data_IF_300692532350
#
_entry.id   IF_300692532350
#
_cell.length_a   1.000
_cell.length_b   1.000
_cell.length_c   1.000
_cell.angle_alpha   90.00
_cell.angle_beta   90.00
_cell.angle_gamma   90.00
#
_symmetry.space_group_name_H-M   'P 1'
#
loop_
_entity.id
_entity.type
_entity.pdbx_description
1 polymer ?
#
# COMPACT_ATOMS: atom_id res chain seq x y z
N UNK A 1 47.48 44.13 6.71
CA UNK A 1 47.73 42.63 5.45
C UNK A 1 46.52 41.82 5.62
N UNK A 2 46.00 42.02 4.61
CA UNK A 2 44.47 41.26 4.23
C UNK A 2 43.75 39.83 5.09
N UNK A 3 42.88 40.24 5.72
CA UNK A 3 42.27 39.18 5.90
C UNK A 3 40.32 38.92 5.72
N UNK A 4 40.32 38.76 4.47
CA UNK A 4 38.84 38.56 3.64
C UNK A 4 38.13 38.20 4.65
N UNK A 5 36.81 38.99 5.21
CA UNK A 5 35.39 38.51 6.00
C UNK A 5 34.73 38.51 4.67
N UNK A 6 34.34 37.25 4.15
CA UNK A 6 33.28 36.94 3.06
C UNK A 6 32.15 37.76 3.67
N UNK A 7 31.54 38.60 3.35
CA UNK A 7 29.97 39.12 4.09
C UNK A 7 28.88 37.77 3.05
N UNK A 8 28.32 37.27 3.99
CA UNK A 8 26.79 36.40 3.40
C UNK A 8 26.00 37.44 2.77
N UNK A 9 25.74 37.97 1.14
CA UNK A 9 24.83 38.76 0.92
C UNK A 9 23.79 37.69 1.08
N UNK A 10 22.62 38.14 1.23
CA UNK A 10 21.24 37.50 1.07
C UNK A 10 20.69 37.46 -0.16
N UNK A 11 21.24 36.22 -1.13
CA UNK A 11 20.35 36.19 -2.38
C UNK A 11 18.69 35.95 -2.32
N UNK A 12 17.76 36.45 -2.17
CA UNK A 12 16.79 36.50 -2.39
C UNK A 12 16.01 35.38 -3.37
N UNK A 13 15.56 34.50 -3.01
CA UNK A 13 15.18 34.08 -4.16
C UNK A 13 13.80 34.56 -5.28
N UNK A 14 14.10 34.70 -6.10
CA UNK A 14 12.87 35.11 -7.08
C UNK A 14 12.05 34.58 -7.23
N UNK A 15 10.71 34.97 -6.57
CA UNK A 15 9.30 34.69 -6.29
C UNK A 15 8.84 34.15 -7.93
N UNK A 16 9.22 32.75 -7.72
CA UNK A 16 8.33 31.80 -9.28
C UNK A 16 7.21 31.41 -8.16
N UNK A 17 6.19 31.88 -8.34
CA UNK A 17 4.25 31.82 -7.81
C UNK A 17 4.18 30.26 -7.87
N UNK A 18 4.10 29.57 -7.00
CA UNK A 18 3.71 28.40 -6.78
C UNK A 18 3.09 28.05 -5.30
N UNK A 19 2.50 27.94 -4.65
CA UNK A 19 2.37 27.57 -3.14
C UNK A 19 2.03 26.05 -2.53
N UNK A 20 3.42 25.37 -2.79
CA UNK A 20 3.73 24.17 -2.83
C UNK A 20 4.45 23.85 -0.96
N UNK A 21 4.92 24.99 -0.46
CA UNK A 21 5.94 24.82 0.22
C UNK A 21 5.10 24.36 1.60
N UNK A 22 4.37 25.14 1.56
CA UNK A 22 3.01 24.89 3.59
C UNK A 22 2.86 23.63 3.67
N UNK A 23 2.62 22.90 2.69
CA UNK A 23 1.48 21.37 3.07
C UNK A 23 2.80 20.28 3.20
N UNK A 24 3.87 20.25 2.44
CA UNK A 24 4.61 19.14 2.46
C UNK A 24 5.31 19.60 4.02
N UNK A 25 5.45 20.82 4.64
CA UNK A 25 6.07 21.45 6.65
C UNK A 25 4.45 19.96 7.03
N UNK A 26 4.08 19.95 6.66
CA UNK A 26 3.04 19.32 7.86
C UNK A 26 3.09 17.86 7.74
N UNK A 27 3.16 17.22 6.72
CA UNK A 27 3.86 15.90 6.40
C UNK A 27 5.62 15.61 7.16
N UNK A 28 5.95 16.62 7.10
CA UNK A 28 7.46 16.73 7.45
C UNK A 28 6.89 16.52 9.24
N UNK A 29 6.34 17.77 9.22
CA UNK A 29 5.95 18.12 10.97
C UNK A 29 4.87 16.69 11.61
N UNK A 30 4.63 16.15 10.67
CA UNK A 30 3.68 14.89 11.43
C UNK A 30 4.88 13.64 11.31
N UNK A 31 5.52 13.78 10.40
CA UNK A 31 6.74 12.53 10.75
C UNK A 31 7.47 12.75 11.68
N UNK A 32 7.94 13.95 12.15
CA UNK A 32 8.85 14.37 13.45
C UNK A 32 7.95 14.41 14.75
N UNK A 33 6.63 14.07 14.67
CA UNK A 33 5.92 14.38 15.99
C UNK A 33 5.59 12.91 16.73
N UNK A 34 6.29 11.83 15.94
CA UNK A 34 6.44 10.73 16.57
C UNK A 34 7.21 10.44 17.85
N UNK A 35 6.47 9.98 18.81
CA UNK A 35 7.13 9.66 20.36
C UNK A 35 8.00 8.26 20.27
N UNK A 36 8.95 8.11 21.04
CA UNK A 36 9.53 6.54 21.41
C UNK A 36 8.76 5.59 20.92
N UNK A 37 7.39 5.39 20.42
CA UNK A 37 6.78 4.19 20.50
C UNK A 37 6.84 4.23 18.78
N UNK A 38 7.32 4.27 18.04
CA UNK A 38 6.95 4.28 16.40
C UNK A 38 8.46 3.21 16.17
N UNK A 39 7.91 1.95 15.06
CA UNK A 39 9.09 1.40 14.71
C UNK A 39 9.30 1.83 13.79
N UNK A 40 10.83 1.36 13.61
CA UNK A 40 12.12 2.06 12.61
C UNK A 40 12.11 0.78 11.54
N UNK A 41 12.50 1.49 10.21
CA UNK A 41 12.82 0.33 8.77
C UNK A 41 14.47 0.34 8.72
N UNK A 42 14.43 -0.67 8.89
CA UNK A 42 15.97 -1.52 9.09
C UNK A 42 16.05 -2.10 7.55
N UNK A 43 16.96 -1.62 6.53
CA UNK A 43 17.21 -2.39 4.91
C UNK A 43 18.75 -3.57 5.59
N UNK A 44 18.68 -4.88 5.65
CA UNK A 44 20.30 -5.28 5.77
C UNK A 44 20.89 -5.87 4.70
N UNK A 45 21.85 -5.77 4.88
CA UNK A 45 22.99 -5.43 2.83
C UNK A 45 23.88 -7.03 3.80
N UNK A 46 23.42 -8.09 3.15
CA UNK A 46 24.06 -9.12 3.84
C UNK A 46 24.93 -9.66 2.50
N UNK A 47 26.46 -9.67 2.47
CA UNK A 47 27.44 -10.07 1.81
C UNK A 47 28.00 -10.88 2.54
N UNK A 48 28.87 -11.46 1.62
CA UNK A 48 29.82 -13.03 1.46
C UNK A 48 28.90 -14.11 1.39
N UNK A 49 27.13 -14.13 0.81
CA UNK A 49 26.65 -15.15 0.96
C UNK A 49 27.76 -16.37 0.27
N UNK A 50 27.50 -17.13 1.04
CA UNK A 50 28.07 -19.14 0.31
C UNK A 50 27.55 -18.99 -1.10
N UNK A 51 27.98 -19.34 -2.21
CA UNK A 51 27.56 -20.12 -3.34
C UNK A 51 26.92 -21.01 -3.19
N UNK A 52 25.33 -21.17 -3.77
CA UNK A 52 24.45 -21.84 -3.45
C UNK A 52 23.44 -21.97 -1.95
N UNK A 53 24.21 -20.71 -1.29
CA UNK A 53 23.19 -20.11 0.08
C UNK A 53 22.08 -19.25 -0.74
N UNK A 54 20.91 -19.43 0.48
CA UNK A 54 19.81 -18.72 0.13
C UNK A 54 19.52 -18.54 1.23
N UNK A 55 19.03 -16.79 1.57
CA UNK A 55 18.53 -16.92 3.03
C UNK A 55 16.91 -17.07 3.28
N UNK A 56 16.68 -16.62 2.49
CA UNK A 56 15.08 -16.94 2.88
C UNK A 56 14.83 -18.28 3.05
N UNK A 57 15.22 -19.11 2.39
CA UNK A 57 15.17 -20.61 2.90
C UNK A 57 16.04 -21.30 3.84
N UNK A 58 17.05 -20.29 4.29
CA UNK A 58 17.32 -20.87 6.30
C UNK A 58 16.49 -20.13 6.82
N UNK A 59 16.25 -18.79 6.71
CA UNK A 59 15.70 -17.85 7.73
C UNK A 59 14.11 -18.07 8.13
N UNK A 60 13.37 -18.03 6.41
CA UNK A 60 12.37 -17.86 6.64
C UNK A 60 11.80 -16.15 6.92
N UNK A 61 10.47 -15.95 6.22
CA UNK A 61 10.07 -14.98 6.76
C UNK A 61 9.39 -14.82 8.31
N UNK A 62 9.11 -13.25 8.31
CA UNK A 62 8.75 -12.95 9.57
C UNK A 62 8.97 -13.19 10.87
N UNK A 63 10.23 -13.15 11.43
CA UNK A 63 10.74 -13.42 12.73
C UNK A 63 11.67 -12.28 13.09
N UNK A 64 11.78 -12.14 14.80
CA UNK A 64 12.58 -11.20 15.32
C UNK A 64 14.10 -11.70 14.82
N UNK A 65 14.80 -11.02 14.56
CA UNK A 65 16.61 -11.06 14.83
C UNK A 65 16.96 -9.64 15.82
N UNK A 66 18.11 -10.43 16.43
CA UNK A 66 18.78 -9.51 17.36
C UNK A 66 20.50 -9.36 15.76
N UNK A 67 20.81 -8.17 16.57
CA UNK A 67 21.79 -8.02 15.87
C UNK A 67 23.27 -7.24 16.78
N UNK A 68 23.79 -7.83 17.01
CA UNK A 68 25.18 -7.41 17.83
C UNK A 68 26.00 -6.25 17.20
N UNK A 69 26.19 -4.79 17.91
CA UNK A 69 26.71 -3.73 17.21
C UNK A 69 28.26 -3.83 16.43
N UNK A 70 28.50 -4.64 17.16
CA UNK A 70 30.17 -5.23 16.52
C UNK A 70 30.06 -5.52 15.54
N UNK A 71 28.92 -6.73 15.20
CA UNK A 71 28.36 -7.62 13.95
C UNK A 71 28.21 -6.78 12.72
N UNK A 72 28.19 -5.76 12.70
CA UNK A 72 27.55 -4.73 11.47
C UNK A 72 28.25 -3.41 11.17
N UNK A 73 27.80 -2.81 10.05
CA UNK A 73 28.24 -1.68 9.58
C UNK A 73 27.53 -0.78 9.81
N UNK A 74 27.10 0.94 9.89
CA UNK A 74 26.02 1.99 9.14
C UNK A 74 26.54 2.23 7.81
N UNK A 75 25.32 1.95 6.87
CA UNK A 75 25.85 2.32 5.41
C UNK A 75 25.56 3.57 5.33
N UNK A 76 26.73 4.38 4.93
CA UNK A 76 27.19 5.71 4.71
C UNK A 76 26.07 6.34 3.15
N UNK A 77 25.17 7.48 4.13
CA UNK A 77 24.31 8.24 3.27
C UNK A 77 24.61 8.24 1.73
N UNK A 78 25.51 8.23 1.53
CA UNK A 78 26.39 8.14 -0.22
C UNK A 78 25.87 6.81 -0.95
N UNK A 79 26.04 5.48 0.06
CA UNK A 79 26.29 4.75 -0.74
C UNK A 79 24.55 3.58 -0.12
N UNK A 80 23.67 4.37 -0.22
CA UNK A 80 22.58 4.13 0.58
C UNK A 80 21.71 3.40 -0.92
N UNK A 81 21.42 2.16 -0.26
CA UNK A 81 20.06 1.91 -1.47
C UNK A 81 19.20 2.03 -1.12
N UNK A 82 18.16 2.18 -0.16
CA UNK A 82 17.17 2.00 0.15
C UNK A 82 16.12 3.39 1.03
N UNK A 83 14.92 3.54 1.39
CA UNK A 83 14.53 5.04 1.77
C UNK A 83 14.16 4.28 3.03
N UNK A 84 14.91 3.30 3.75
CA UNK A 84 14.64 3.07 4.98
C UNK A 84 15.88 3.67 6.02
N UNK A 85 14.78 3.74 7.33
CA UNK A 85 15.22 5.12 8.32
C UNK A 85 17.35 4.12 8.51
N UNK A 86 17.49 2.88 8.54
CA UNK A 86 18.55 2.75 8.86
C UNK A 86 19.26 1.20 7.70
N UNK A 87 20.18 1.34 7.22
CA UNK A 87 20.48 0.29 6.22
C UNK A 87 22.22 -0.20 7.33
N UNK A 88 22.03 -1.48 7.60
CA UNK A 88 23.11 -1.95 7.94
C UNK A 88 23.77 -3.27 7.21
N UNK A 89 25.40 -2.88 6.73
CA UNK A 89 26.19 -4.38 6.29
C UNK A 89 26.46 -5.09 6.80
N UNK A 90 26.53 -6.40 6.86
CA UNK A 90 27.38 -7.36 7.66
C UNK A 90 27.47 -8.36 6.66
N UNK A 91 28.41 -9.15 6.97
CA UNK A 91 28.78 -10.64 6.16
C UNK A 91 27.63 -11.62 6.44
N UNK A 92 27.78 -12.66 5.69
CA UNK A 92 26.40 -14.04 6.28
C UNK A 92 27.00 -14.68 6.97
N UNK A 93 28.09 -14.86 7.22
CA UNK A 93 28.45 -15.19 8.95
C UNK A 93 28.09 -14.53 10.03
N UNK A 94 28.14 -13.03 10.07
CA UNK A 94 27.87 -12.64 11.25
C UNK A 94 26.17 -12.62 11.89
N UNK A 95 25.19 -12.32 10.19
CA UNK A 95 23.77 -12.52 9.81
C UNK A 95 23.76 -13.87 11.06
N UNK A 96 24.31 -14.74 10.22
CA UNK A 96 23.99 -15.95 10.37
C UNK A 96 24.18 -16.40 12.18
N UNK A 97 25.31 -16.01 12.91
CA UNK A 97 25.81 -15.57 14.13
C UNK A 97 24.89 -14.90 14.93
N UNK A 98 24.31 -13.80 14.74
CA UNK A 98 23.39 -12.85 15.36
C UNK A 98 22.07 -13.64 15.34
N UNK A 99 21.45 -13.96 14.43
CA UNK A 99 19.75 -14.05 14.23
C UNK A 99 19.67 -15.49 14.72
N UNK A 100 20.83 -16.33 15.22
CA UNK A 100 20.47 -17.41 16.02
C UNK A 100 20.53 -17.05 17.56
N UNK A 101 20.68 -15.90 18.04
CA UNK A 101 19.96 -15.88 19.32
C UNK A 101 18.79 -15.67 19.38
N UNK A 102 17.88 -16.32 20.45
CA UNK A 102 16.69 -15.56 21.16
C UNK A 102 16.59 -14.25 21.13
N UNK A 103 15.64 -13.83 20.56
CA UNK A 103 15.88 -11.98 20.92
C UNK A 103 15.36 -11.77 22.14
N UNK A 104 15.85 -10.45 22.79
CA UNK A 104 15.81 -9.92 23.89
C UNK A 104 13.94 -9.73 23.42
N UNK A 105 12.78 -9.75 24.69
CA UNK A 105 11.53 -9.35 24.35
C UNK A 105 10.78 -9.78 23.20
N UNK A 106 11.21 -11.13 22.39
CA UNK A 106 9.88 -11.70 21.43
C UNK A 106 8.08 -11.11 22.08
N UNK A 107 7.95 -11.15 22.81
CA UNK A 107 6.51 -10.55 23.15
C UNK A 107 5.81 -9.34 22.69
N UNK A 108 7.00 -8.84 22.78
CA UNK A 108 6.00 -7.28 21.88
C UNK A 108 5.86 -7.45 19.96
N UNK A 109 4.62 -7.16 19.58
CA UNK A 109 4.82 -7.58 18.08
C UNK A 109 5.34 -5.84 17.69
N UNK A 110 6.03 -6.12 16.38
CA UNK A 110 6.53 -4.89 15.80
C UNK A 110 5.41 -3.65 15.32
N UNK A 111 5.11 -2.45 15.65
CA UNK A 111 4.70 -1.44 15.58
C UNK A 111 4.65 -0.89 13.96
N UNK A 112 3.80 -1.98 13.11
CA UNK A 112 3.64 -2.56 11.70
C UNK A 112 2.49 -1.41 11.47
N UNK A 113 3.00 -0.41 10.24
CA UNK A 113 2.09 0.43 9.62
C UNK A 113 1.60 0.09 8.40
N UNK A 114 0.63 -0.07 8.63
CA UNK A 114 -0.87 -0.46 7.19
C UNK A 114 -1.60 0.35 6.70
N UNK A 115 -0.77 0.23 5.21
CA UNK A 115 -2.16 1.61 4.30
C UNK A 115 -2.60 0.36 3.56
N UNK A 116 -4.14 0.98 3.76
CA UNK A 116 -5.15 0.38 2.97
C UNK A 116 -5.76 1.63 1.95
N UNK A 117 -6.19 1.03 1.03
CA UNK A 117 -5.95 1.99 -0.46
C UNK A 117 -6.86 1.62 -1.64
N UNK A 118 -7.41 2.25 -2.11
CA UNK A 118 -8.05 2.33 -3.04
C UNK A 118 -8.26 3.32 -4.38
N UNK A 119 -8.71 2.67 -5.29
CA UNK A 119 -9.20 3.55 -6.67
C UNK A 119 -9.89 3.65 -7.15
N UNK A 120 -10.50 5.05 -7.69
CA UNK A 120 -11.39 5.44 -8.89
C UNK A 120 -11.00 5.75 -9.98
N UNK A 121 -11.33 4.77 -11.26
CA UNK A 121 -10.97 4.97 -12.37
C UNK A 121 -12.07 6.24 -13.32
N UNK A 122 -11.68 6.71 -14.65
CA UNK A 122 -12.57 6.97 -15.62
C UNK A 122 -13.55 5.89 -15.71
N UNK A 123 -14.72 5.80 -16.31
CA UNK A 123 -15.63 4.80 -17.02
C UNK A 123 -15.95 5.31 -18.43
N UNK A 124 -15.93 4.41 -19.56
CA UNK A 124 -16.32 4.51 -20.71
C UNK A 124 -17.39 3.93 -20.97
N UNK A 125 -19.26 4.52 -20.84
CA UNK A 125 -19.86 3.94 -21.00
C UNK A 125 -20.82 3.71 -22.12
N UNK A 126 -21.14 2.58 -22.36
CA UNK A 126 -21.00 2.58 -24.27
C UNK A 126 -22.25 2.53 -24.20
N UNK A 127 -22.84 3.73 -25.34
CA UNK A 127 -24.46 3.87 -25.71
C UNK A 127 -25.22 2.64 -25.87
N UNK A 128 -24.64 1.37 -26.55
CA UNK A 128 -25.16 0.22 -26.98
C UNK A 128 -25.45 -0.83 -25.73
N UNK A 129 -24.90 -0.20 -24.72
CA UNK A 129 -25.28 -1.20 -23.38
C UNK A 129 -23.84 -1.88 -22.74
N UNK A 130 -22.94 -1.98 -23.96
CA UNK A 130 -21.86 -3.56 -23.78
C UNK A 130 -20.77 -2.53 -22.94
N UNK A 131 -21.18 -2.25 -21.45
CA UNK A 131 -20.13 -1.42 -21.14
C UNK A 131 -18.90 -2.23 -20.60
N UNK A 132 -17.31 -1.57 -21.05
CA UNK A 132 -16.41 -2.23 -21.15
C UNK A 132 -15.96 -1.39 -19.89
N UNK A 133 -14.82 -2.92 -19.07
CA UNK A 133 -14.38 -3.05 -17.50
C UNK A 133 -13.18 -1.71 -18.18
N UNK A 134 -12.86 -0.74 -16.84
CA UNK A 134 -11.43 0.03 -17.23
C UNK A 134 -10.32 -0.57 -17.33
N UNK A 135 -9.78 0.24 -18.36
CA UNK A 135 -8.09 -0.74 -18.74
C UNK A 135 -7.10 0.94 -18.58
N UNK A 136 -5.75 0.33 -18.05
CA UNK A 136 -4.94 0.87 -17.66
C UNK A 136 -4.17 1.53 -19.40
N UNK A 137 -4.47 1.38 -19.76
CA UNK A 137 -4.27 1.84 -21.45
C UNK A 137 -5.16 2.87 -21.79
N UNK A 138 -6.42 2.81 -21.10
CA UNK A 138 -7.16 4.13 -21.51
C UNK A 138 -7.99 4.95 -21.05
N UNK A 139 -8.39 3.99 -19.57
CA UNK A 139 -8.97 4.98 -18.56
C UNK A 139 -8.06 6.19 -17.51
N UNK A 140 -7.79 6.82 -17.01
CA UNK A 140 -7.48 8.14 -16.60
C UNK A 140 -8.32 7.43 -14.90
N UNK A 141 -6.72 7.11 -14.14
CA UNK A 141 -7.00 7.31 -12.32
C UNK A 141 -7.59 8.59 -11.97
N UNK A 142 -9.15 8.51 -11.61
CA UNK A 142 -9.92 10.49 -10.88
C UNK A 142 -9.79 10.22 -9.97
N UNK A 143 -10.01 9.39 -8.86
CA UNK A 143 -9.54 9.71 -7.44
C UNK A 143 -8.16 8.08 -6.73
N UNK A 144 -7.50 8.40 -5.72
CA UNK A 144 -7.05 7.12 -5.01
C UNK A 144 -7.03 8.00 -3.78
N UNK A 145 -8.05 6.92 -2.67
CA UNK A 145 -8.01 7.40 -1.26
C UNK A 145 -6.94 6.42 -0.60
N UNK A 146 -6.34 6.78 1.02
CA UNK A 146 -5.71 5.60 1.98
C UNK A 146 -6.11 6.26 3.03
N UNK A 147 -6.31 4.92 3.47
CA UNK A 147 -6.10 4.34 5.17
C UNK A 147 -4.94 4.21 5.80
N UNK A 148 -3.95 5.18 6.79
CA UNK A 148 -3.14 4.52 7.48
C UNK A 148 -3.32 4.38 8.67
N UNK A 149 -2.79 3.05 9.30
CA UNK A 149 -3.26 3.00 10.88
C UNK A 149 -1.56 2.33 11.54
N UNK A 150 -1.52 1.95 12.65
CA UNK A 150 -0.45 1.27 13.22
C UNK A 150 -1.09 -0.57 13.17
N UNK A 151 -0.70 -1.75 13.31
CA UNK A 151 -1.68 -2.54 13.60
C UNK A 151 -2.08 -2.79 14.68
N UNK A 152 -1.23 -2.28 16.04
CA UNK A 152 -2.32 -2.26 17.13
C UNK A 152 -3.69 -1.33 17.37
N UNK A 153 -3.76 -0.40 16.37
CA UNK A 153 -4.58 0.35 16.56
C UNK A 153 -6.12 -0.19 15.75
N UNK A 154 -7.37 -0.16 16.54
CA UNK A 154 -8.48 -0.24 15.79
C UNK A 154 -8.84 0.47 14.43
N UNK A 155 -8.64 1.85 14.61
CA UNK A 155 -8.82 2.88 13.62
C UNK A 155 -7.35 3.50 13.23
N UNK A 156 -7.78 4.14 12.31
CA UNK A 156 -6.53 4.85 11.09
C UNK A 156 -6.74 6.20 12.02
N UNK A 157 -5.18 6.35 11.65
CA UNK A 157 -4.66 7.91 12.66
C UNK A 157 -4.36 8.92 11.76
N UNK A 158 -4.67 8.45 9.97
CA UNK A 158 -4.59 9.53 9.17
C UNK A 158 -5.34 8.84 8.11
N UNK A 159 -6.23 9.71 7.32
CA UNK A 159 -6.86 9.16 5.90
C UNK A 159 -6.56 10.38 5.30
N UNK A 160 -6.47 10.10 3.71
CA UNK A 160 -6.69 11.29 2.86
C UNK A 160 -7.32 10.57 1.69
N UNK A 161 -7.56 11.85 0.81
CA UNK A 161 -8.32 10.85 -0.99
C UNK A 161 -8.09 12.42 -1.60
N UNK A 162 -7.19 11.92 -2.47
CA UNK A 162 -6.55 12.69 -3.90
C UNK A 162 -7.46 12.65 -5.15
N UNK A 163 -7.87 13.92 -5.74
CA UNK A 163 -9.15 13.92 -6.70
C UNK A 163 -8.29 14.36 -7.80
N UNK A 164 -8.58 13.96 -8.92
CA UNK A 164 -8.58 14.62 -10.31
C UNK A 164 -9.75 15.92 -10.55
N UNK A 165 -9.51 17.27 -10.19
CA UNK A 165 -10.54 18.00 -10.50
C UNK A 165 -10.50 18.55 -8.75
N UNK A 166 -11.45 19.97 -8.77
CA UNK A 166 -11.50 20.05 -7.54
C UNK A 166 -12.66 19.31 -6.64
N UNK A 167 -12.35 18.89 -5.29
CA UNK A 167 -13.06 18.29 -4.50
C UNK A 167 -13.41 19.30 -3.04
N UNK A 168 -14.88 18.83 -2.92
CA UNK A 168 -15.18 19.71 -1.82
C UNK A 168 -14.41 18.61 -0.10
N UNK A 169 -14.51 19.68 0.76
CA UNK A 169 -14.02 19.24 2.14
C UNK A 169 -14.70 18.11 2.26
N UNK A 170 -13.99 16.99 2.95
CA UNK A 170 -14.55 15.82 3.77
C UNK A 170 -14.18 16.05 5.18
N UNK A 171 -14.75 15.76 6.50
CA UNK A 171 -14.97 16.17 7.39
C UNK A 171 -13.61 15.08 8.38
N UNK A 172 -12.35 15.45 8.87
CA UNK A 172 -11.45 14.70 9.11
C UNK A 172 -10.78 13.99 7.93
N UNK A 173 -10.96 14.34 6.95
CA UNK A 173 -10.03 13.59 6.00
C UNK A 173 -8.95 14.74 5.03
N UNK A 174 -7.72 14.46 4.85
CA UNK A 174 -7.06 15.57 3.88
C UNK A 174 -7.35 15.06 2.40
N UNK A 175 -8.02 15.95 1.83
CA UNK A 175 -8.60 16.33 0.52
C UNK A 175 -7.11 17.18 0.05
N UNK A 176 -6.66 16.54 -0.85
CA UNK A 176 -5.51 17.24 -2.39
C UNK A 176 -6.72 17.11 -3.63
N UNK A 177 -6.41 18.33 -4.52
CA UNK A 177 -7.23 18.15 -5.50
C UNK A 177 -5.92 18.40 -6.39
N UNK A 178 -6.46 17.64 -7.98
CA UNK A 178 -4.88 18.15 -9.04
C UNK A 178 -6.06 18.47 -10.07
N UNK A 179 -5.27 18.91 -11.24
CA UNK A 179 -5.74 18.99 -12.63
C UNK A 179 -5.25 17.84 -13.45
N UNK A 180 -4.07 17.81 -12.89
CA UNK A 180 -3.32 16.57 -13.96
C UNK A 180 -3.46 15.32 -13.42
N UNK A 181 -3.87 14.20 -13.99
CA UNK A 181 -3.45 12.33 -13.46
C UNK A 181 -1.92 12.57 -13.32
N UNK A 182 -0.87 12.91 -14.12
CA UNK A 182 0.37 12.75 -13.27
C UNK A 182 0.92 13.30 -12.06
N UNK A 183 0.24 14.66 -11.43
CA UNK A 183 0.37 15.04 -10.39
C UNK A 183 0.15 14.40 -9.57
N UNK A 184 -1.51 13.81 -9.74
CA UNK A 184 -1.84 12.87 -8.79
C UNK A 184 -1.13 11.60 -8.24
N UNK A 185 -0.51 11.18 -9.37
CA UNK A 185 0.34 9.62 -9.40
C UNK A 185 1.65 10.04 -8.45
N UNK A 186 2.19 11.32 -8.54
CA UNK A 186 3.36 11.75 -8.35
C UNK A 186 3.17 12.08 -6.73
N UNK A 187 2.26 12.74 -6.33
CA UNK A 187 1.88 12.88 -5.19
C UNK A 187 1.50 11.76 -4.49
N UNK A 188 1.05 10.48 -4.82
CA UNK A 188 0.31 9.74 -3.98
C UNK A 188 1.73 8.43 -4.04
N UNK A 189 2.44 8.56 -5.08
CA UNK A 189 3.82 7.54 -4.69
C UNK A 189 4.80 8.34 -3.75
N UNK A 190 4.39 9.59 -3.96
CA UNK A 190 5.37 10.46 -2.58
C UNK A 190 4.75 10.32 -1.38
N UNK A 191 3.68 10.02 -1.27
CA UNK A 191 2.72 9.95 -0.07
C UNK A 191 3.24 8.59 0.22
N UNK A 192 3.22 7.12 -0.37
CA UNK A 192 3.73 5.93 -0.17
C UNK A 192 5.11 5.63 0.47
N UNK A 193 6.23 6.75 -0.38
CA UNK A 193 7.61 6.80 0.51
C UNK A 193 7.40 7.76 1.53
N UNK A 194 6.77 8.64 2.37
CA UNK A 194 6.55 9.43 3.69
C UNK A 194 6.11 8.81 4.41
N UNK A 195 5.13 8.03 4.08
CA UNK A 195 4.46 7.27 5.03
C UNK A 195 5.15 5.68 5.25
N UNK A 196 5.90 5.29 4.88
CA UNK A 196 6.54 4.49 4.49
C UNK A 196 5.58 3.11 4.90
N UNK A 197 4.90 2.32 4.54
CA UNK A 197 3.86 1.35 5.19
C UNK A 197 4.58 0.00 4.92
N UNK A 198 4.63 -0.50 6.39
CA UNK A 198 5.18 -2.13 6.10
C UNK A 198 4.44 -2.81 5.36
N UNK A 199 3.08 -3.06 5.56
CA UNK A 199 2.01 -3.66 4.57
C UNK A 199 1.13 -2.86 3.99
N UNK A 200 0.72 -3.01 2.60
CA UNK A 200 -0.28 -2.51 1.95
C UNK A 200 -1.10 -3.46 1.45
N UNK A 201 -2.71 -2.96 2.18
CA UNK A 201 -3.93 -3.47 1.88
C UNK A 201 -4.84 -3.32 0.87
N UNK A 202 -5.70 -3.80 0.20
CA UNK A 202 -6.67 -4.04 -0.65
C UNK A 202 -7.80 -4.81 -0.97
N UNK A 203 -8.48 -4.90 -1.49
CA UNK A 203 -9.53 -5.73 -2.01
C UNK A 203 -9.55 -5.38 -3.73
N UNK A 204 -8.77 -6.82 -4.25
CA UNK A 204 -8.31 -7.20 -5.32
C UNK A 204 -7.32 -5.87 -5.76
N UNK A 205 -6.69 -5.23 -5.09
CA UNK A 205 -5.44 -4.42 -5.32
C UNK A 205 -3.90 -5.10 -5.98
N UNK A 206 -3.81 -6.23 -5.73
CA UNK A 206 -3.10 -6.94 -6.60
C UNK A 206 -3.47 -7.44 -8.13
N UNK A 207 -4.58 -7.66 -7.89
CA UNK A 207 -5.26 -7.65 -9.70
C UNK A 207 -5.51 -6.62 -10.06
N UNK A 208 -6.12 -5.23 -9.89
CA UNK A 208 -6.22 -3.89 -10.53
C UNK A 208 -5.62 -3.15 -9.88
N UNK A 209 -5.80 -2.66 -8.65
CA UNK A 209 -5.41 -0.67 -8.17
C UNK A 209 -3.91 -1.06 -8.29
N UNK A 210 -2.78 -2.13 -7.82
CA UNK A 210 -1.56 -1.27 -7.73
C UNK A 210 -0.80 -2.06 -9.46
N UNK A 211 -1.19 -2.91 -10.01
CA UNK A 211 -0.60 -3.08 -11.45
C UNK A 211 -1.21 -1.85 -12.23
N UNK A 212 -2.78 -1.22 -12.17
CA UNK A 212 -3.23 -0.08 -12.59
C UNK A 212 -2.59 1.09 -12.61
N UNK A 213 -2.20 1.33 -11.10
CA UNK A 213 -1.58 2.33 -10.80
C UNK A 213 -0.03 2.82 -11.59
N UNK A 214 0.51 1.22 -11.27
CA UNK A 214 2.10 1.00 -12.02
C UNK A 214 1.83 1.29 -13.66
N UNK A 215 0.96 0.62 -14.56
CA UNK A 215 1.12 0.77 -15.41
C UNK A 215 0.68 2.26 -16.47
N UNK A 216 -0.36 2.81 -15.49
CA UNK A 216 -0.34 4.11 -15.66
C UNK A 216 0.85 5.09 -15.33
N UNK A 217 1.47 5.04 -14.71
CA UNK A 217 2.65 5.69 -13.91
C UNK A 217 3.59 5.86 -15.09
N UNK A 218 3.84 4.41 -16.08
CA UNK A 218 4.70 4.09 -16.98
C UNK A 218 4.48 4.58 -18.45
N UNK A 219 3.34 4.89 -18.31
CA UNK A 219 2.57 5.32 -19.69
C UNK A 219 2.66 7.02 -19.46
N UNK A 220 2.78 7.28 -17.98
CA UNK A 220 2.90 8.86 -18.23
C UNK A 220 4.54 9.22 -17.85
N UNK A 221 5.21 8.35 -17.85
CA UNK A 221 7.03 8.36 -17.96
C UNK A 221 7.24 9.16 -16.56
N UNK A 222 6.35 8.74 -15.51
CA UNK A 222 6.48 8.86 -13.88
C UNK A 222 7.34 8.06 -13.24
N UNK A 223 8.65 7.88 -12.66
CA UNK A 223 9.42 6.94 -11.57
C UNK A 223 8.91 6.50 -10.71
N UNK A 224 8.10 5.12 -10.70
CA UNK A 224 7.60 4.63 -9.45
C UNK A 224 8.45 3.83 -8.41
N UNK A 225 8.75 5.21 -7.73
CA UNK A 225 9.05 4.87 -6.56
C UNK A 225 8.57 4.35 -5.10
N UNK A 226 7.56 2.85 -5.68
CA UNK A 226 6.78 2.33 -4.47
C UNK A 226 7.36 1.47 -3.62
N UNK A 227 8.08 0.85 -4.24
CA UNK A 227 9.94 0.19 -3.39
C UNK A 227 10.32 0.96 -2.52
N UNK A 228 10.67 -0.06 -1.44
CA UNK A 228 11.50 0.97 -0.28
C UNK A 228 13.16 0.93 -0.89
N UNK A 229 13.54 0.07 -2.37
CA UNK A 229 14.47 0.42 -2.32
C UNK A 229 14.81 0.98 -3.29
N UNK A 230 15.42 2.24 -3.51
CA UNK A 230 15.84 3.13 -4.77
C UNK A 230 15.86 2.94 -5.56
N UNK A 231 15.32 3.23 -7.06
CA UNK A 231 15.53 2.87 -8.36
C UNK A 231 14.99 1.85 -8.72
N UNK A 232 14.43 0.97 -7.69
CA UNK A 232 14.03 -0.36 -8.01
C UNK A 232 12.39 -0.29 -9.13
N UNK A 233 13.16 -0.72 -10.47
CA UNK A 233 11.77 -0.88 -11.06
C UNK A 233 10.46 -1.85 -11.10
N UNK A 234 10.05 -1.82 -11.11
CA UNK A 234 9.01 -3.25 -11.33
C UNK A 234 8.50 -3.61 -12.64
N UNK A 235 9.17 -4.71 -13.15
CA UNK A 235 8.39 -4.68 -14.66
C UNK A 235 7.77 -5.28 -14.56
N UNK A 236 7.04 -5.45 -16.20
CA UNK A 236 5.84 -5.90 -16.54
C UNK A 236 4.76 -5.85 -15.62
N UNK A 237 3.68 -5.39 -14.79
CA UNK A 237 2.95 -5.39 -13.91
C UNK A 237 1.94 -6.07 -14.69
N UNK A 238 1.31 -7.30 -13.84
CA UNK A 238 0.00 -8.15 -14.52
C UNK A 238 -1.60 -7.70 -14.05
N UNK A 239 -1.86 -6.60 -15.00
CA UNK A 239 -3.24 -6.30 -14.94
C UNK A 239 -4.42 -7.89 -14.94
N UNK A 240 -4.92 -8.58 -14.02
CA UNK A 240 -5.77 -9.10 -13.88
C UNK A 240 -6.71 -8.82 -12.68
N UNK A 241 -7.38 -8.55 -12.71
CA UNK A 241 -8.20 -8.13 -11.81
C UNK A 241 -9.29 -9.40 -11.65
N UNK A 242 -9.60 -10.17 -10.53
CA UNK A 242 -10.17 -11.41 -10.43
C UNK A 242 -9.67 -12.50 -9.33
N UNK A 243 -9.49 -13.25 -8.82
CA UNK A 243 -9.41 -14.37 -7.71
C UNK A 243 -8.32 -14.71 -8.17
N UNK A 244 -7.05 -15.34 -7.59
CA UNK A 244 -6.15 -16.12 -7.66
C UNK A 244 -4.59 -14.73 -8.20
N UNK A 245 -5.20 -13.40 -8.52
CA UNK A 245 -4.15 -12.42 -9.00
C UNK A 245 -3.12 -12.37 -8.05
N UNK A 246 -3.06 -12.37 -6.68
CA UNK A 246 -1.75 -12.50 -6.04
C UNK A 246 -0.63 -13.17 -6.29
N UNK A 247 -1.35 -14.21 -7.16
CA UNK A 247 -0.12 -15.03 -7.71
C UNK A 247 1.02 -14.51 -8.51
N UNK A 248 0.35 -13.64 -9.27
CA UNK A 248 0.64 -12.55 -10.34
C UNK A 248 1.10 -11.28 -10.12
N UNK A 249 1.08 -10.88 -8.64
CA UNK A 249 1.08 -9.72 -8.50
C UNK A 249 2.46 -9.51 -8.50
N UNK A 250 2.94 -7.75 -9.02
CA UNK A 250 4.42 -6.87 -8.47
C UNK A 250 4.77 -7.75 -7.38
N UNK A 251 5.83 -7.62 -7.09
CA UNK A 251 6.82 -7.74 -5.40
C UNK A 251 7.11 -6.24 -5.52
N UNK A 252 6.76 -5.47 -4.57
CA UNK A 252 7.07 -4.19 -3.80
C UNK A 252 7.97 -4.88 -3.01
N UNK A 253 9.54 -4.55 -3.29
CA UNK A 253 10.67 -4.63 -1.70
C UNK A 253 10.58 -4.34 -0.78
N UNK A 254 10.60 -4.94 0.09
CA UNK A 254 10.80 -4.28 1.42
C UNK A 254 9.18 -3.93 2.05
N UNK A 255 8.08 -4.33 1.17
CA UNK A 255 6.35 -4.29 1.52
C UNK A 255 5.60 -5.63 1.23
N UNK A 256 5.23 -5.71 2.61
CA UNK A 256 4.28 -6.76 2.70
C UNK A 256 2.97 -6.29 1.42
N UNK A 257 2.24 -7.45 1.07
CA UNK A 257 1.16 -7.12 -0.19
C UNK A 257 0.09 -8.02 0.83
N UNK A 258 -1.11 -7.46 1.00
CA UNK A 258 -2.34 -8.36 1.84
C UNK A 258 -3.26 -7.83 0.47
N UNK A 259 -4.07 -9.02 -0.39
CA UNK A 259 -5.50 -8.75 -0.80
C UNK A 259 -6.42 -9.52 -0.49
N UNK A 260 -7.30 -8.44 0.23
CA UNK A 260 -8.24 -9.29 0.75
C UNK A 260 -9.64 -10.07 0.30
N UNK A 261 -9.91 -9.90 -1.02
CA UNK A 261 -10.29 -10.84 -2.52
C UNK A 261 -9.90 -12.30 -2.51
N UNK A 262 -8.03 -12.13 -2.23
CA UNK A 262 -7.36 -13.93 -2.58
C UNK A 262 -7.98 -14.22 -1.09
N UNK A 263 -7.50 -13.40 0.19
CA UNK A 263 -7.81 -13.87 1.52
C UNK A 263 -8.97 -14.64 1.86
N UNK A 264 -10.40 -13.51 1.46
CA UNK A 264 -11.24 -14.00 1.66
C UNK A 264 -11.63 -15.68 0.57
N UNK A 265 -11.32 -15.69 -0.56
CA UNK A 265 -11.58 -16.53 -1.32
C UNK A 265 -10.94 -17.94 -1.35
N UNK A 266 -9.46 -17.67 -0.69
CA UNK A 266 -8.54 -18.98 0.28
C UNK A 266 -9.43 -19.61 1.31
N UNK A 267 -9.62 -18.56 2.22
CA UNK A 267 -10.16 -19.00 3.40
C UNK A 267 -11.43 -19.19 3.73
N UNK A 268 -12.43 -18.44 2.77
CA UNK A 268 -13.58 -18.25 2.86
C UNK A 268 -14.75 -18.20 1.58
N UNK A 269 -14.30 -19.20 0.89
CA UNK A 269 -14.70 -18.90 -0.66
C UNK A 269 -16.25 -19.49 -1.04
N UNK A 270 -16.39 -20.61 -0.24
CA UNK A 270 -17.52 -21.14 0.38
C UNK A 270 -18.18 -20.50 1.11
N UNK A 271 -19.32 -19.67 1.14
CA UNK A 271 -20.45 -19.48 1.86
C UNK A 271 -21.28 -20.61 2.04
N UNK A 272 -21.98 -20.72 3.59
CA UNK A 272 -23.00 -21.45 3.21
C UNK A 272 -24.31 -21.20 2.97
N UNK A 273 -25.13 -21.95 3.23
CA UNK A 273 -26.44 -21.84 2.73
C UNK A 273 -27.15 -21.08 3.56
N UNK A 274 -27.09 -20.38 4.97
CA UNK A 274 -27.46 -19.24 5.75
C UNK A 274 -26.27 -18.30 5.28
N UNK A 275 -25.37 -18.18 5.25
CA UNK A 275 -24.63 -16.63 5.06
C UNK A 275 -25.16 -16.50 3.40
N UNK A 276 -25.40 -17.05 2.52
CA UNK A 276 -26.12 -16.83 0.91
C UNK A 276 -27.68 -16.68 1.53
N UNK A 277 -28.39 -17.14 2.62
CA UNK A 277 -29.61 -16.44 2.18
C UNK A 277 -29.42 -15.41 2.90
N UNK A 278 -28.76 -14.95 3.76
CA UNK A 278 -28.41 -13.66 4.47
C UNK A 278 -27.91 -12.29 3.73
N UNK A 279 -27.33 -12.78 2.99
CA UNK A 279 -27.18 -12.08 1.73
C UNK A 279 -27.99 -11.52 0.57
N UNK A 280 -28.68 -12.60 0.48
CA UNK A 280 -29.51 -12.66 -0.63
C UNK A 280 -31.27 -12.04 -0.22
N UNK A 281 -31.45 -12.17 1.56
CA UNK A 281 -32.44 -11.21 2.16
C UNK A 281 -32.04 -9.43 1.89
N UNK A 282 -30.88 -8.95 1.49
CA UNK A 282 -30.43 -7.41 1.53
C UNK A 282 -30.27 -7.50 0.21
N UNK A 283 -30.62 -8.13 -0.85
CA UNK A 283 -30.37 -7.92 -2.58
C UNK A 283 -28.89 -8.60 -3.16
N UNK A 284 -28.16 -9.31 -2.30
CA UNK A 284 -26.85 -9.42 -2.78
C UNK A 284 -26.79 -10.81 -3.15
N UNK A 285 -27.01 -10.69 -4.46
CA UNK A 285 -27.83 -12.13 -5.29
C UNK A 285 -26.04 -12.53 -5.94
N UNK A 286 -25.50 -11.67 -6.48
CA UNK A 286 -24.03 -11.80 -7.15
C UNK A 286 -22.88 -11.22 -6.72
N UNK A 287 -21.61 -11.96 -7.54
CA UNK A 287 -20.51 -11.68 -6.90
C UNK A 287 -20.53 -11.85 -5.17
N UNK A 288 -20.67 -12.83 -4.35
CA UNK A 288 -20.64 -13.19 -3.31
C UNK A 288 -19.60 -13.29 -2.37
N UNK A 289 -18.50 -12.91 -2.96
CA UNK A 289 -16.82 -12.44 -2.66
C UNK A 289 -16.29 -11.41 -3.16
N UNK A 290 -17.77 -10.92 -3.29
CA UNK A 290 -16.81 -9.43 -3.97
C UNK A 290 -17.04 -8.48 -2.40
N UNK A 291 -16.61 -7.15 -2.33
CA UNK A 291 -15.96 -6.51 -1.28
C UNK A 291 -17.53 -6.13 -0.33
N UNK A 292 -18.51 -5.94 -1.30
CA UNK A 292 -19.89 -5.51 -0.22
C UNK A 292 -20.17 -6.78 -0.07
N UNK A 293 -20.61 -7.96 -0.48
CA UNK A 293 -20.66 -9.24 0.17
C UNK A 293 -19.66 -9.67 1.20
N UNK A 294 -18.73 -9.41 1.20
CA UNK A 294 -17.50 -9.90 2.44
C UNK A 294 -18.05 -8.85 3.05
N UNK A 295 -17.93 -7.58 3.29
CA UNK A 295 -18.07 -6.96 4.14
C UNK A 295 -19.40 -6.71 4.79
N UNK A 296 -20.90 -7.29 4.39
CA UNK A 296 -22.14 -7.47 4.68
C UNK A 296 -22.00 -9.08 5.21
N UNK A 297 -21.23 -9.74 4.77
CA UNK A 297 -20.97 -11.03 5.71
C UNK A 297 -20.13 -11.04 7.09
N UNK A 298 -19.07 -9.82 6.96
CA UNK A 298 -18.46 -10.20 8.28
C UNK A 298 -17.92 -9.06 9.23
N UNK A 299 -18.65 -8.03 8.60
CA UNK A 299 -18.93 -6.81 9.70
C UNK A 299 -20.01 -6.50 8.98
N UNK A 300 -21.10 -6.59 8.90
CA UNK A 300 -22.30 -6.34 8.38
C UNK A 300 -22.87 -4.90 8.43
N UNK A 301 -21.83 -4.50 7.55
CA UNK A 301 -21.69 -3.41 6.91
C UNK A 301 -21.85 -3.58 5.50
N UNK A 302 -22.07 -2.85 4.48
CA UNK A 302 -22.58 -2.09 3.28
C UNK A 302 -21.35 -1.58 2.85
N UNK A 303 -21.31 -1.13 1.29
CA UNK A 303 -20.48 -0.38 0.52
C UNK A 303 -21.35 1.09 0.08
N UNK A 304 -20.76 1.89 -0.32
CA UNK A 304 -21.63 3.46 -0.55
C UNK A 304 -22.50 3.19 -1.82
N UNK A 305 -23.58 3.70 -2.41
CA UNK A 305 -24.01 3.29 -2.97
C UNK A 305 -23.97 3.71 -4.23
N UNK A 306 -23.13 3.57 -5.08
CA UNK A 306 -22.85 4.31 -6.34
C UNK A 306 -22.63 3.40 -8.06
N UNK A 307 -23.40 3.13 -8.54
CA UNK A 307 -23.12 2.41 -9.90
C UNK A 307 -22.34 3.22 -10.78
N UNK A 308 -21.64 2.25 -11.12
CA UNK A 308 -20.14 2.59 -11.79
C UNK A 308 -20.97 3.44 -13.28
N UNK A 309 -22.05 3.28 -13.40
CA UNK A 309 -22.50 4.46 -14.87
C UNK A 309 -22.38 5.59 -14.51
N UNK A 310 -22.45 6.30 -12.80
CA UNK A 310 -22.89 7.13 -12.59
C UNK A 310 -21.75 7.85 -12.41
N UNK A 311 -20.22 7.47 -11.76
CA UNK A 311 -18.91 8.03 -11.97
C UNK A 311 -18.65 8.84 -12.68
N UNK A 312 -19.01 8.49 -14.59
CA UNK A 312 -18.54 10.01 -15.35
C UNK A 312 -19.01 11.16 -15.17
N UNK A 313 -20.28 10.82 -14.75
CA UNK A 313 -21.28 12.09 -14.37
C UNK A 313 -20.88 12.93 -13.12
N UNK A 314 -20.33 12.57 -12.24
CA UNK A 314 -20.51 12.81 -11.13
C UNK A 314 -18.97 13.01 -11.23
N UNK A 315 -17.69 12.80 -12.08
CA UNK A 315 -16.35 13.28 -12.09
C UNK A 315 -16.72 14.62 -12.62
N UNK A 316 -17.15 14.55 -13.79
CA UNK A 316 -17.41 15.98 -14.89
C UNK A 316 -18.97 16.64 -13.72
N UNK A 317 -19.00 16.61 -13.00
CA UNK A 317 -19.80 17.58 -12.20
C UNK A 317 -18.94 18.30 -11.05
N UNK A 318 -19.99 18.64 -10.24
CA UNK A 318 -19.06 19.93 -9.03
C UNK A 318 -17.83 19.36 -7.99
N UNK A 319 -17.95 19.69 -7.49
CA UNK A 319 -16.90 19.71 -6.19
C UNK A 319 -17.22 19.18 -5.26
N UNK A 320 -18.54 18.81 -5.47
CA UNK A 320 -19.87 17.71 -4.13
C UNK A 320 -20.09 16.78 -4.81
N UNK A 321 -20.22 16.55 -6.21
CA UNK A 321 -20.41 15.81 -7.02
C UNK A 321 -19.32 14.76 -7.10
N UNK A 322 -17.88 15.06 -6.48
CA UNK A 322 -16.99 14.44 -6.72
C UNK A 322 -16.37 13.97 -5.43
N UNK A 323 -17.12 15.39 -4.25
CA UNK A 323 -16.77 14.73 -2.91
C UNK A 323 -17.55 13.40 -2.65
N UNK A 324 -18.78 13.21 -2.97
CA UNK A 324 -19.60 11.81 -3.23
C UNK A 324 -18.85 10.71 -3.71
N UNK A 325 -18.00 10.93 -5.13
CA UNK A 325 -17.34 9.48 -5.42
C UNK A 325 -16.20 9.61 -3.87
N UNK A 326 -15.30 10.37 -3.46
CA UNK A 326 -14.55 10.52 -2.96
C UNK A 326 -15.02 9.75 -1.59
N UNK A 327 -16.12 10.06 -0.88
CA UNK A 327 -16.50 9.42 0.35
C UNK A 327 -17.02 7.52 -0.02
N UNK A 328 -17.16 7.74 -1.35
CA UNK A 328 -17.58 6.35 -1.73
C UNK A 328 -16.42 5.63 -2.03
N UNK A 329 -15.19 6.47 -2.70
CA UNK A 329 -13.41 5.38 -2.12
C UNK A 329 -12.81 5.32 -1.01
N UNK A 330 -13.16 6.35 -0.08
CA UNK A 330 -12.97 6.40 1.26
C UNK A 330 -13.49 5.24 1.82
N UNK A 331 -14.91 4.97 2.06
CA UNK A 331 -15.40 3.43 2.10
C UNK A 331 -14.66 2.28 1.75
N UNK A 332 -14.48 2.32 0.67
CA UNK A 332 -13.81 1.03 0.00
C UNK A 332 -12.52 0.80 -0.01
N UNK A 333 -11.52 2.34 0.57
CA UNK A 333 -10.40 1.40 1.14
C UNK A 333 -10.40 1.43 2.96
N UNK A 334 -11.65 2.14 3.69
CA UNK A 334 -11.51 1.31 4.72
C UNK A 334 -12.36 -0.11 5.12
N UNK A 335 -12.88 -0.68 4.35
CA UNK A 335 -13.45 -1.57 4.37
C UNK A 335 -12.76 -2.99 4.64
N UNK A 336 -11.69 -2.99 3.47
CA UNK A 336 -10.70 -3.90 3.28
C UNK A 336 -9.87 -3.80 5.12
N UNK A 337 -9.33 -2.97 5.32
CA UNK A 337 -8.67 -2.32 6.49
C UNK A 337 -9.73 -3.35 7.97
N UNK A 338 -10.52 -3.11 8.15
CA UNK A 338 -11.59 -3.56 8.46
C UNK A 338 -11.87 -5.16 8.73
N UNK A 339 -12.20 -5.58 7.34
CA UNK A 339 -12.09 -7.16 7.02
C UNK A 339 -10.80 -7.84 7.51
N UNK A 340 -9.62 -6.81 7.71
CA UNK A 340 -8.41 -7.61 7.58
C UNK A 340 -8.37 -7.80 9.09
N UNK A 341 -8.63 -6.68 10.22
CA UNK A 341 -8.68 -6.98 11.62
C UNK A 341 -9.87 -8.26 11.93
N UNK A 342 -10.85 -8.28 11.53
CA UNK A 342 -11.95 -8.79 11.63
C UNK A 342 -11.57 -10.39 11.27
N UNK A 343 -10.69 -10.28 10.67
CA UNK A 343 -10.64 -11.66 10.00
C UNK A 343 -9.19 -12.14 10.33
N UNK A 344 -8.25 -11.63 11.11
CA UNK A 344 -7.00 -11.49 11.68
C UNK A 344 -6.44 -11.74 10.42
N UNK A 345 -6.35 -11.39 9.14
CA UNK A 345 -5.69 -11.82 8.15
C UNK A 345 -3.96 -12.41 7.98
N UNK A 346 -3.93 -10.77 8.47
CA UNK A 346 -2.48 -10.45 8.70
C UNK A 346 -1.89 -11.33 9.18
N UNK A 347 -2.08 -12.36 10.64
CA UNK A 347 -1.73 -12.83 11.46
C UNK A 347 -1.64 -14.20 11.35
N UNK A 348 -3.02 -14.86 10.69
CA UNK A 348 -2.99 -16.04 9.80
C UNK A 348 -2.44 -16.22 8.73
N UNK A 349 -1.79 -15.21 8.07
CA UNK A 349 -0.90 -15.44 6.64
C UNK A 349 0.70 -15.43 7.37
N UNK A 350 1.18 -14.62 8.42
CA UNK A 350 2.11 -14.39 9.09
C UNK A 350 2.72 -16.07 9.47
N UNK A 351 1.35 -16.71 10.33
CA UNK A 351 1.46 -17.88 11.14
C UNK A 351 1.85 -18.90 10.27
N UNK A 352 1.19 -18.67 8.67
CA UNK A 352 1.39 -20.14 7.50
C UNK A 352 2.62 -19.87 7.28
N UNK A 353 3.22 -18.46 7.12
CA UNK A 353 4.77 -18.30 6.38
C UNK A 353 5.28 -19.05 7.26
N UNK A 354 5.40 -18.68 8.34
CA UNK A 354 6.28 -19.44 9.69
C UNK A 354 6.36 -20.82 9.55
N UNK A 355 5.01 -21.64 9.77
CA UNK A 355 4.91 -22.73 9.74
C UNK A 355 5.26 -23.71 8.53
N UNK A 356 5.69 -22.62 7.61
CA UNK A 356 6.29 -23.54 6.06
C UNK A 356 7.86 -23.08 5.90
N UNK A 357 8.17 -22.79 6.83
CA UNK A 357 9.57 -21.97 7.07
C UNK A 357 9.38 -21.66 5.47
N UNK A 358 9.01 -20.36 5.11
CA UNK A 358 9.19 -19.65 4.01
C UNK A 358 9.06 -18.33 3.97
N UNK A 359 9.33 -17.45 2.88
CA UNK A 359 9.15 -15.78 3.16
C UNK A 359 7.60 -16.25 3.10
N UNK A 360 7.13 -15.02 3.30
CA UNK A 360 5.78 -14.63 3.17
C UNK A 360 5.21 -14.91 1.90
N UNK A 361 5.93 -13.28 0.87
CA UNK A 361 5.53 -13.88 0.06
C UNK A 361 5.43 -14.95 -0.70
N UNK A 362 6.92 -16.06 -1.26
CA UNK A 362 6.61 -16.87 -1.88
C UNK A 362 5.63 -18.02 -1.18
N UNK A 363 5.30 -17.59 0.16
CA UNK A 363 3.64 -18.89 0.95
C UNK A 363 2.55 -18.42 0.12
N UNK A 364 2.23 -16.97 0.10
CA UNK A 364 1.25 -16.49 -0.33
C UNK A 364 1.03 -16.70 -1.46
N UNK A 365 1.61 -15.93 -2.74
CA UNK A 365 1.70 -16.44 -3.87
C UNK A 365 1.40 -18.05 -4.31
N UNK A 366 2.24 -19.09 -3.62
CA UNK A 366 1.96 -20.70 -3.77
C UNK A 366 0.76 -21.16 -3.64
N UNK A 367 0.28 -19.86 -2.70
CA UNK A 367 -1.64 -20.38 -2.26
C UNK A 367 -2.77 -19.86 -3.31
N UNK A 368 -1.83 -19.01 -3.55
CA UNK A 368 -2.95 -17.78 -4.30
C UNK A 368 -2.61 -18.36 -5.95
N UNK A 369 -1.43 -19.46 -6.06
CA UNK A 369 -1.42 -19.89 -7.25
C UNK A 369 -2.63 -21.23 -7.68
N UNK A 370 -3.19 -21.78 -6.36
CA UNK A 370 -4.29 -23.07 -5.70
C UNK A 370 -5.19 -22.82 -7.12
N UNK A 371 -5.70 -21.15 -6.79
CA UNK A 371 -6.59 -20.68 -7.78
C UNK A 371 -7.14 -20.51 -8.61
N UNK A 372 -8.08 -21.64 -9.10
CA UNK A 372 -8.58 -21.81 -10.29
C UNK A 372 -8.45 -20.70 -11.52
N UNK A 373 -7.91 -20.64 -12.33
CA UNK A 373 -8.09 -19.04 -13.44
C UNK A 373 -8.96 -19.22 -13.94
#
# INVERSE_FOLDING_TARGET
MNGDTFSYESDAPRQCSNNWIYKTAEIQNFCHRFSSSAGVTICLHIVDIPQGQKIEEEWYGMRWISLSPRLYDLVKATDRLSACQYELRLTYENFNCSAKEEPINCAREAPLRILSFDIETDVYIDPSGKDEFPTPNAQSIIQISSMLKYKRDSEPFYRNVLTLKSCNAIEGTDVESFEEESDLIKRWLKFIHDADPDVIVGYNSCGFDIPYILLRAKRLSIPCGISRINDFEISNPIFRPGPGAFSSAPVIPGRLQIDLYDFVFLEHGHPSATEKAELWAVGIRRKLLGLEASSFRFLKQRKEDIDFRNIPKLQAGTGEDRKKLAIYCLKDSHLPLQLMDHLQALDKWINRAQRKKGTFYHTIRRLAGRIPV
#
